data_IF_614777476020
#
_entry.id   IF_614777476020
#
_cell.length_a   1.000
_cell.length_b   1.000
_cell.length_c   1.000
_cell.angle_alpha   90.00
_cell.angle_beta   90.00
_cell.angle_gamma   90.00
#
_symmetry.space_group_name_H-M   'P 1'
#
loop_
_entity.id
_entity.type
_entity.pdbx_description
1 polymer ?
#
# COMPACT_ATOMS: atom_id res chain seq x y z
N UNK A 1 -14.66 -7.69 -49.37
CA UNK A 1 -15.74 -7.07 -48.43
C UNK A 1 -14.79 -6.58 -47.36
N UNK A 2 -14.45 -4.88 -47.27
CA UNK A 2 -14.03 -4.53 -46.09
C UNK A 2 -14.21 -4.47 -45.37
N UNK A 3 -14.22 -4.75 -44.08
CA UNK A 3 -14.77 -4.68 -42.45
C UNK A 3 -14.61 -3.60 -42.36
N UNK A 4 -16.35 -2.81 -42.05
CA UNK A 4 -16.21 -1.79 -41.73
C UNK A 4 -15.86 -1.12 -40.00
N UNK A 5 -14.67 -0.34 -40.07
CA UNK A 5 -13.73 -0.36 -38.65
C UNK A 5 -14.64 -0.03 -37.55
N UNK A 6 -14.85 -1.44 -36.68
CA UNK A 6 -16.23 -0.86 -35.39
C UNK A 6 -15.27 0.19 -34.75
N UNK A 7 -17.03 1.21 -34.75
CA UNK A 7 -17.09 2.55 -33.98
C UNK A 7 -16.59 2.47 -32.55
N UNK A 8 -15.60 2.92 -32.15
CA UNK A 8 -15.43 2.69 -31.05
C UNK A 8 -16.54 3.86 -30.05
N UNK A 9 -16.69 3.32 -29.47
CA UNK A 9 -18.14 4.20 -27.88
C UNK A 9 -17.34 5.02 -27.76
N UNK A 10 -18.30 5.89 -26.78
CA UNK A 10 -17.96 6.91 -25.98
C UNK A 10 -16.44 6.41 -24.73
N UNK A 11 -17.25 5.58 -24.18
CA UNK A 11 -17.51 4.73 -23.06
C UNK A 11 -15.75 4.18 -23.06
N UNK A 12 -15.75 3.36 -24.33
CA UNK A 12 -14.35 3.09 -24.78
C UNK A 12 -13.81 4.20 -25.24
N UNK A 13 -13.65 5.21 -25.48
CA UNK A 13 -12.65 6.41 -25.71
C UNK A 13 -12.06 6.77 -24.13
N UNK A 14 -13.00 7.34 -23.52
CA UNK A 14 -13.28 7.37 -22.09
C UNK A 14 -12.16 6.67 -21.18
N UNK A 15 -12.55 5.08 -21.40
CA UNK A 15 -11.51 4.39 -20.48
C UNK A 15 -10.28 4.17 -21.33
N UNK A 16 -10.09 4.46 -22.49
CA UNK A 16 -8.28 4.21 -23.20
C UNK A 16 -7.88 5.92 -22.60
N UNK A 17 -8.72 6.83 -22.34
CA UNK A 17 -8.01 8.39 -22.34
C UNK A 17 -6.99 8.29 -20.99
N UNK A 18 -8.20 7.65 -20.10
CA UNK A 18 -7.75 7.41 -18.97
C UNK A 18 -6.28 6.48 -18.44
N UNK A 19 -6.85 5.15 -18.70
CA UNK A 19 -5.85 4.09 -19.05
C UNK A 19 -4.47 5.02 -19.41
N UNK A 20 -4.12 5.64 -20.87
CA UNK A 20 -3.52 6.00 -21.35
C UNK A 20 -2.37 7.25 -20.22
N UNK A 21 -3.25 8.35 -19.88
CA UNK A 21 -3.20 9.36 -18.87
C UNK A 21 -2.59 8.28 -17.01
N UNK A 22 -3.22 8.02 -16.80
CA UNK A 22 -2.75 6.90 -16.15
C UNK A 22 -1.01 6.28 -16.11
N UNK A 23 -0.86 5.65 -17.39
CA UNK A 23 0.32 5.14 -18.01
C UNK A 23 1.39 5.88 -17.77
N UNK A 24 1.34 7.47 -18.42
CA UNK A 24 1.79 8.66 -18.56
C UNK A 24 2.07 8.89 -16.99
N UNK A 25 1.35 9.14 -16.38
CA UNK A 25 1.56 9.53 -14.93
C UNK A 25 2.93 8.65 -14.23
N UNK A 26 2.37 7.71 -14.11
CA UNK A 26 3.48 6.24 -13.83
C UNK A 26 4.51 6.02 -14.58
N UNK A 27 4.98 6.42 -15.61
CA UNK A 27 6.08 6.51 -16.59
C UNK A 27 7.42 7.95 -15.83
N UNK A 28 6.22 9.02 -15.89
CA UNK A 28 7.02 10.18 -15.38
C UNK A 28 7.32 9.99 -13.70
N UNK A 29 7.37 9.04 -13.21
CA UNK A 29 7.63 8.94 -11.68
C UNK A 29 6.82 10.23 -11.11
N UNK A 30 5.83 9.73 -9.84
CA UNK A 30 5.03 10.42 -9.34
C UNK A 30 5.12 11.88 -9.26
N UNK A 31 6.51 12.49 -9.59
CA UNK A 31 7.34 13.79 -9.45
C UNK A 31 6.46 14.63 -10.63
N UNK A 32 5.90 14.24 -11.54
CA UNK A 32 5.53 14.96 -12.66
C UNK A 32 3.85 15.41 -11.93
N UNK A 33 3.58 16.42 -11.59
CA UNK A 33 2.30 16.73 -11.29
C UNK A 33 1.16 17.01 -12.78
N UNK A 34 0.01 15.94 -12.84
CA UNK A 34 -0.71 15.28 -13.87
C UNK A 34 -0.87 16.62 -14.34
N UNK A 35 -1.14 17.63 -13.76
CA UNK A 35 -0.77 19.14 -14.76
C UNK A 35 0.04 19.38 -15.64
N UNK A 36 1.06 18.98 -15.53
CA UNK A 36 1.94 18.95 -16.86
C UNK A 36 1.40 17.64 -18.26
N UNK A 37 0.38 16.84 -17.72
CA UNK A 37 0.49 15.57 -18.61
C UNK A 37 -0.70 17.06 -20.23
N UNK A 38 0.40 16.65 -21.25
CA UNK A 38 -0.17 17.34 -22.49
C UNK A 38 -1.38 16.43 -22.68
N UNK A 39 -2.78 16.52 -23.20
CA UNK A 39 -3.53 16.29 -23.58
C UNK A 39 -3.55 15.70 -25.11
N UNK A 40 -2.77 16.37 -25.93
CA UNK A 40 -2.10 15.74 -27.38
C UNK A 40 -1.23 14.21 -26.82
N UNK A 41 -0.44 14.19 -26.22
CA UNK A 41 0.09 13.02 -26.02
C UNK A 41 -0.45 11.57 -25.50
N UNK A 42 -1.70 12.28 -24.60
CA UNK A 42 -2.59 10.82 -23.84
C UNK A 42 -3.40 10.51 -25.49
N UNK A 43 -3.66 11.36 -26.07
CA UNK A 43 -4.84 11.18 -27.21
C UNK A 43 -3.70 10.25 -27.98
N UNK A 44 -2.40 10.60 -28.18
CA UNK A 44 -1.44 9.75 -29.39
C UNK A 44 -1.40 8.91 -28.62
N UNK A 45 -1.31 8.54 -27.15
CA UNK A 45 -1.26 6.80 -26.48
C UNK A 45 -2.02 6.19 -26.50
N UNK A 46 -3.61 6.97 -26.26
CA UNK A 46 -4.95 6.17 -26.44
C UNK A 46 -5.15 5.52 -27.42
N UNK A 47 -4.20 5.97 -28.57
CA UNK A 47 -4.89 5.70 -29.91
C UNK A 47 -6.75 5.85 -30.23
N UNK A 48 -7.20 7.16 -30.26
CA UNK A 48 -8.66 7.39 -30.00
C UNK A 48 -8.77 8.70 -31.19
N UNK A 49 -10.01 8.86 -31.56
CA UNK A 49 -10.28 10.16 -32.78
C UNK A 49 -10.01 11.46 -32.15
N UNK A 50 -9.34 12.54 -31.88
CA UNK A 50 -8.99 14.05 -31.19
C UNK A 50 -10.87 14.59 -31.33
N UNK A 51 -11.55 13.91 -32.59
CA UNK A 51 -12.65 14.84 -32.14
C UNK A 51 -13.74 13.93 -31.72
N UNK A 52 -13.69 13.37 -31.39
CA UNK A 52 -14.78 12.29 -30.03
C UNK A 52 -13.85 12.74 -28.45
N UNK A 53 -12.26 13.13 -28.25
CA UNK A 53 -12.01 13.82 -27.13
C UNK A 53 -12.84 14.89 -26.90
N UNK A 54 -12.22 15.70 -27.79
CA UNK A 54 -12.74 17.10 -27.84
C UNK A 54 -14.08 17.30 -27.38
N UNK A 55 -15.12 16.38 -27.97
CA UNK A 55 -16.56 16.36 -27.64
C UNK A 55 -17.25 15.63 -26.09
N UNK A 56 -15.95 14.60 -25.80
CA UNK A 56 -16.23 14.66 -24.04
C UNK A 56 -15.60 15.52 -23.22
N UNK A 57 -14.52 16.20 -23.35
CA UNK A 57 -13.79 17.44 -22.38
C UNK A 57 -13.72 18.65 -23.17
N UNK A 58 -14.56 19.12 -22.81
CA UNK A 58 -14.59 20.37 -24.02
C UNK A 58 -13.08 21.81 -23.65
N UNK A 59 -12.42 21.52 -22.26
CA UNK A 59 -11.45 21.66 -21.89
C UNK A 59 -10.46 20.82 -20.97
N UNK A 60 -9.22 21.10 -21.76
CA UNK A 60 -7.84 19.75 -20.55
C UNK A 60 -8.16 19.45 -19.20
N UNK A 61 -9.12 20.72 -18.59
CA UNK A 61 -9.38 20.52 -16.67
C UNK A 61 -10.32 19.81 -16.61
N UNK A 62 -11.37 19.19 -17.72
CA UNK A 62 -12.20 18.34 -17.39
C UNK A 62 -11.70 16.73 -17.93
N UNK A 63 -10.53 17.21 -18.16
CA UNK A 63 -10.15 15.51 -18.32
C UNK A 63 -8.88 15.27 -17.57
N UNK A 64 -8.63 16.26 -16.82
CA UNK A 64 -7.92 16.67 -15.88
C UNK A 64 -8.34 16.09 -14.68
N UNK A 65 -9.68 16.57 -14.23
CA UNK A 65 -10.15 16.52 -13.15
C UNK A 65 -11.09 14.50 -12.96
N UNK A 66 -11.39 14.16 -14.71
CA UNK A 66 -11.46 12.84 -14.36
C UNK A 66 -10.33 12.07 -14.28
N UNK A 67 -9.19 12.11 -14.59
CA UNK A 67 -8.13 11.41 -15.02
C UNK A 67 -7.87 11.66 -13.05
N UNK A 68 -8.16 12.77 -12.77
CA UNK A 68 -7.69 12.37 -10.99
C UNK A 68 -8.58 11.72 -10.04
N UNK A 69 -10.00 12.11 -10.70
CA UNK A 69 -11.23 10.76 -9.76
C UNK A 69 -10.64 9.58 -10.32
N UNK A 70 -10.91 8.82 -11.45
CA UNK A 70 -9.87 7.72 -12.01
C UNK A 70 -8.50 7.18 -11.37
N UNK A 71 -7.55 8.24 -10.90
CA UNK A 71 -6.41 7.47 -10.18
C UNK A 71 -6.78 7.70 -9.01
N UNK A 72 -7.77 8.24 -7.76
CA UNK A 72 -8.30 8.24 -7.07
C UNK A 72 -9.44 6.60 -6.81
N UNK A 73 -9.86 6.17 -7.40
CA UNK A 73 -10.88 4.88 -7.20
C UNK A 73 -10.48 3.89 -7.97
N UNK A 74 -10.97 3.72 -9.11
CA UNK A 74 -10.65 2.24 -9.76
C UNK A 74 -9.07 2.46 -10.16
N UNK A 75 -8.32 3.53 -10.84
CA UNK A 75 -7.05 3.48 -11.12
C UNK A 75 -5.73 3.34 -9.69
N UNK A 76 -6.62 3.46 -8.53
CA UNK A 76 -5.88 3.55 -7.40
C UNK A 76 -5.15 2.70 -6.93
N UNK A 77 -3.98 2.69 -6.05
CA UNK A 77 -3.22 1.32 -5.02
C UNK A 77 -4.18 0.35 -4.85
N UNK A 78 -5.54 0.94 -4.21
CA UNK A 78 -6.44 -0.26 -3.55
C UNK A 78 -7.31 -0.62 -4.21
N UNK A 79 -7.57 -0.36 -5.77
CA UNK A 79 -8.58 -1.26 -6.88
C UNK A 79 -7.75 -2.82 -7.30
N UNK A 80 -6.71 -2.15 -7.13
CA UNK A 80 -6.14 -3.80 -8.14
C UNK A 80 -4.97 -4.95 -7.03
N UNK A 81 -5.19 -4.11 -5.77
CA UNK A 81 -4.29 -4.81 -4.46
C UNK A 81 -5.41 -5.90 -3.81
N UNK A 82 -4.95 -7.91 -3.73
CA UNK A 82 -5.63 -7.93 -2.19
C UNK A 82 -4.98 -7.49 -1.04
N UNK A 83 -5.58 -7.38 0.48
CA UNK A 83 -5.13 -6.77 0.94
C UNK A 83 -3.94 -7.27 1.68
N UNK A 84 -2.85 -8.72 1.52
CA UNK A 84 -1.86 -8.96 1.49
C UNK A 84 -1.71 -9.45 0.05
N UNK A 85 -0.41 -9.28 -0.63
CA UNK A 85 0.76 -9.89 -1.60
C UNK A 85 0.22 -11.38 -1.82
N UNK A 86 -0.03 -11.90 -2.29
CA UNK A 86 -0.34 -13.67 -2.84
C UNK A 86 1.26 -13.53 -2.07
N UNK A 87 2.29 -13.90 -2.48
CA UNK A 87 3.77 -14.35 -1.08
C UNK A 87 3.33 -14.14 0.33
N UNK A 88 2.77 -12.75 0.61
CA UNK A 88 2.35 -12.32 1.92
C UNK A 88 1.41 -13.64 2.78
N UNK A 89 0.67 -13.47 1.77
CA UNK A 89 -0.75 -14.50 2.26
C UNK A 89 0.00 -16.00 2.44
N UNK A 90 0.57 -16.57 1.18
CA UNK A 90 1.42 -18.28 1.60
C UNK A 90 2.28 -17.86 2.59
N UNK A 91 2.92 -16.71 3.15
CA UNK A 91 4.16 -16.43 3.87
C UNK A 91 3.12 -16.86 5.41
N UNK A 92 1.82 -16.43 5.24
CA UNK A 92 1.12 -16.31 7.00
C UNK A 92 0.18 -17.70 6.95
N UNK A 93 0.37 -18.58 5.80
CA UNK A 93 -0.48 -19.64 5.43
C UNK A 93 -0.02 -21.06 5.91
N UNK A 94 1.76 -20.90 5.68
CA UNK A 94 2.79 -21.94 6.00
C UNK A 94 2.65 -21.45 7.07
N UNK A 95 3.21 -20.48 7.83
CA UNK A 95 3.23 -19.97 9.06
C UNK A 95 2.55 -20.42 10.16
N UNK A 96 1.02 -20.66 9.82
CA UNK A 96 0.32 -21.34 11.10
C UNK A 96 -0.19 -22.97 10.32
N UNK A 97 0.34 -23.42 9.33
CA UNK A 97 -0.39 -24.12 9.27
C UNK A 97 1.21 -25.44 9.33
N UNK A 98 2.38 -24.87 9.50
CA UNK A 98 3.59 -25.69 9.84
C UNK A 98 4.04 -25.55 11.44
N UNK A 99 3.60 -24.63 12.38
CA UNK A 99 3.39 -24.53 13.42
C UNK A 99 2.31 -24.95 14.35
N UNK A 100 0.97 -25.29 14.04
CA UNK A 100 0.03 -25.31 14.85
C UNK A 100 0.26 -25.51 15.97
N UNK A 101 0.99 -26.80 16.89
CA UNK A 101 1.51 -26.92 17.54
C UNK A 101 1.53 -25.79 18.85
N UNK A 102 1.90 -24.56 18.19
CA UNK A 102 2.20 -23.54 18.91
C UNK A 102 0.82 -22.82 19.62
N UNK A 103 -0.17 -23.02 18.43
CA UNK A 103 -1.87 -22.59 19.04
C UNK A 103 -2.29 -23.06 20.62
N UNK A 104 -1.76 -24.11 20.79
CA UNK A 104 -1.88 -24.54 22.25
C UNK A 104 -1.57 -24.18 23.38
N UNK A 105 -0.90 -23.58 23.67
CA UNK A 105 -0.02 -22.29 24.30
C UNK A 105 0.01 -21.22 24.38
N UNK A 106 -0.14 -19.95 25.74
CA UNK A 106 -0.10 -18.83 25.22
C UNK A 106 1.23 -17.80 24.80
N UNK A 107 2.56 -18.76 25.47
CA UNK A 107 3.83 -18.71 24.67
C UNK A 107 4.00 -18.81 23.37
N UNK A 108 3.80 -19.77 22.73
CA UNK A 108 3.32 -20.49 21.41
C UNK A 108 2.63 -19.20 20.43
N UNK A 109 1.40 -19.00 21.19
CA UNK A 109 1.21 -17.97 20.10
C UNK A 109 1.40 -16.58 20.36
N UNK A 110 2.19 -15.92 21.07
CA UNK A 110 2.65 -15.09 20.99
C UNK A 110 3.96 -14.99 20.17
N UNK A 111 4.33 -16.16 20.32
CA UNK A 111 6.12 -15.93 19.40
C UNK A 111 5.23 -16.44 17.59
N UNK A 112 4.10 -16.85 17.67
CA UNK A 112 3.58 -16.83 16.03
C UNK A 112 3.07 -15.48 15.95
N UNK A 113 2.71 -14.69 16.66
CA UNK A 113 2.27 -13.06 16.75
C UNK A 113 3.33 -12.25 16.01
N UNK A 114 4.40 -12.65 16.94
CA UNK A 114 5.65 -11.97 17.03
C UNK A 114 5.75 -12.18 15.25
N UNK A 115 5.72 -13.49 14.85
CA UNK A 115 6.70 -13.77 13.66
C UNK A 115 6.15 -13.21 12.36
N UNK A 116 4.48 -13.25 12.50
CA UNK A 116 3.52 -12.93 11.64
C UNK A 116 3.89 -11.52 11.48
N UNK A 117 3.69 -10.57 12.35
CA UNK A 117 4.32 -9.41 12.77
C UNK A 117 5.41 -8.72 11.83
N UNK A 118 6.33 -9.65 12.10
CA UNK A 118 7.88 -8.98 11.74
C UNK A 118 8.04 -9.53 10.07
N UNK A 119 7.37 -10.67 9.50
CA UNK A 119 7.00 -11.17 8.10
C UNK A 119 6.13 -10.44 7.41
N UNK A 120 5.22 -9.93 7.93
CA UNK A 120 3.92 -9.54 6.89
C UNK A 120 4.11 -7.79 7.16
N UNK A 121 4.46 -7.26 7.82
CA UNK A 121 5.35 -5.83 8.29
C UNK A 121 6.03 -5.90 7.50
N UNK A 122 7.42 -6.64 6.84
CA UNK A 122 8.29 -6.54 6.01
C UNK A 122 7.91 -6.70 4.88
N UNK A 123 7.25 -7.27 4.13
CA UNK A 123 6.60 -7.63 3.15
C UNK A 123 5.89 -6.21 2.80
N UNK A 124 5.07 -5.69 3.18
CA UNK A 124 3.93 -4.75 2.89
C UNK A 124 4.75 -3.59 2.99
N UNK A 125 5.86 -3.73 3.99
CA UNK A 125 7.12 -1.94 3.81
C UNK A 125 7.81 -2.53 2.22
N UNK A 126 8.00 -3.03 2.11
CA UNK A 126 8.43 -3.60 0.71
C UNK A 126 7.80 -3.15 -0.48
N UNK A 127 7.10 -4.00 -0.64
CA UNK A 127 5.67 -3.35 -1.45
C UNK A 127 5.14 -2.46 -1.61
N UNK A 128 5.13 -1.18 -0.93
CA UNK A 128 4.90 -0.15 -0.42
C UNK A 128 6.01 0.81 -1.03
N UNK A 129 7.55 0.73 -0.34
CA UNK A 129 8.83 1.49 -0.97
C UNK A 129 8.94 1.42 -2.66
N UNK A 130 8.41 0.10 -3.03
CA UNK A 130 8.94 -0.37 -4.54
C UNK A 130 7.57 0.14 -5.17
N UNK A 131 6.82 0.47 -4.74
CA UNK A 131 5.07 1.16 -5.69
C UNK A 131 5.39 2.09 -5.97
N UNK A 132 5.48 2.08 -7.72
CA UNK A 132 5.12 3.48 -8.22
C UNK A 132 3.74 3.97 -8.25
N UNK A 133 2.77 3.45 -8.25
CA UNK A 133 1.50 3.20 -7.94
C UNK A 133 1.26 4.06 -6.16
N UNK A 134 1.80 3.43 -5.13
CA UNK A 134 1.37 3.82 -4.16
C UNK A 134 2.31 5.54 -3.89
N UNK A 135 2.92 5.32 -4.89
CA UNK A 135 3.84 6.80 -4.98
C UNK A 135 2.87 8.22 -5.66
N UNK A 136 2.41 7.20 -6.66
CA UNK A 136 1.34 8.35 -7.63
C UNK A 136 -0.05 8.43 -6.31
N UNK A 137 -0.22 8.29 -5.34
CA UNK A 137 -1.48 7.53 -4.40
C UNK A 137 -0.97 9.05 -3.45
N UNK A 138 -0.02 8.70 -2.91
CA UNK A 138 0.34 9.92 -2.06
C UNK A 138 0.57 11.18 -2.86
N UNK A 139 0.76 11.48 -3.73
CA UNK A 139 1.42 12.39 -4.55
C UNK A 139 -0.51 13.20 -4.80
N UNK A 140 -1.48 12.23 -4.80
CA UNK A 140 -2.34 12.42 -5.29
C UNK A 140 -3.40 12.98 -3.66
N UNK A 141 -3.13 12.28 -2.82
CA UNK A 141 -3.50 13.01 -1.69
C UNK A 141 -2.69 13.97 -1.19
N UNK A 142 -1.32 14.41 -1.29
CA UNK A 142 -1.16 15.69 -1.47
C UNK A 142 -1.57 17.02 -2.15
N UNK A 143 -2.04 16.62 -2.96
CA UNK A 143 -2.56 17.60 -4.20
C UNK A 143 -4.05 18.07 -3.57
N UNK A 144 -5.08 17.41 -3.03
CA UNK A 144 -6.26 17.18 -2.28
C UNK A 144 -6.37 18.67 -2.29
N UNK A 145 -5.65 19.17 -1.34
CA UNK A 145 -5.17 20.82 -0.49
C UNK A 145 -5.39 22.12 -1.42
N UNK A 146 -4.21 21.81 -2.92
CA UNK A 146 -4.52 22.38 -3.36
C UNK A 146 -5.75 22.84 -5.06
N UNK A 147 -6.25 21.78 -5.06
CA UNK A 147 -7.17 21.36 -6.05
C UNK A 147 -8.17 22.78 -6.30
N UNK A 148 -8.47 23.41 -7.36
CA UNK A 148 -9.11 24.77 -7.55
C UNK A 148 -10.51 24.62 -7.38
N UNK A 149 -11.12 23.59 -8.10
CA UNK A 149 -12.59 23.57 -8.35
C UNK A 149 -13.03 22.61 -6.87
N UNK A 150 -13.96 23.42 -6.67
CA UNK A 150 -14.60 22.66 -5.14
C UNK A 150 -15.13 21.17 -5.17
N UNK A 151 -15.63 21.18 -6.62
CA UNK A 151 -16.61 20.32 -6.97
C UNK A 151 -15.52 18.82 -7.67
N UNK A 152 -14.35 18.86 -8.01
CA UNK A 152 -13.46 18.33 -8.29
C UNK A 152 -12.93 17.94 -7.25
N UNK A 153 -12.51 18.51 -6.52
CA UNK A 153 -12.01 18.04 -4.76
C UNK A 153 -12.37 17.53 -4.07
N UNK A 154 -14.38 17.63 -4.20
CA UNK A 154 -15.18 16.72 -3.38
C UNK A 154 -15.40 14.95 -4.19
N UNK A 155 -15.68 15.27 -5.69
CA UNK A 155 -15.35 13.92 -6.59
C UNK A 155 -13.93 13.15 -6.36
N UNK A 156 -13.07 13.79 -6.12
CA UNK A 156 -11.61 13.49 -5.94
C UNK A 156 -11.44 12.31 -4.82
N UNK A 157 -11.86 13.62 -3.80
CA UNK A 157 -12.09 13.17 -1.97
C UNK A 157 -13.27 11.75 -2.04
N UNK A 158 -14.36 11.73 -2.52
CA UNK A 158 -15.27 10.76 -2.59
C UNK A 158 -14.37 9.49 -3.12
N UNK A 159 -13.79 9.54 -4.18
CA UNK A 159 -13.20 8.36 -5.11
C UNK A 159 -12.59 7.85 -4.11
N UNK A 160 -11.82 8.44 -3.48
CA UNK A 160 -10.11 7.87 -2.61
C UNK A 160 -11.32 7.61 -1.31
N UNK A 161 -12.10 8.05 -0.93
CA UNK A 161 -12.49 7.21 0.40
C UNK A 161 -13.31 6.20 0.22
N UNK A 162 -13.85 6.02 -0.89
CA UNK A 162 -14.52 4.64 -1.42
C UNK A 162 -13.25 3.66 -1.51
N UNK A 163 -12.30 3.97 -2.32
CA UNK A 163 -11.12 3.04 -2.59
C UNK A 163 -10.55 2.54 -0.90
N UNK A 164 -10.19 3.57 -0.45
CA UNK A 164 -9.70 3.22 1.28
C UNK A 164 -10.35 2.45 2.13
N UNK A 165 -11.74 2.75 1.90
CA UNK A 165 -12.52 1.87 2.45
C UNK A 165 -12.74 0.41 2.40
N UNK A 166 -12.75 0.34 0.95
CA UNK A 166 -12.89 -1.20 0.49
C UNK A 166 -11.73 -1.90 1.15
N UNK A 167 -10.55 -1.17 1.09
CA UNK A 167 -9.17 -1.80 1.89
C UNK A 167 -8.92 -1.68 3.09
N UNK A 168 -9.47 -0.76 4.11
CA UNK A 168 -9.84 -0.99 5.15
C UNK A 168 -10.78 -2.16 5.57
N UNK A 169 -11.86 -2.23 5.42
CA UNK A 169 -12.79 -3.41 5.61
C UNK A 169 -12.16 -4.61 5.44
N UNK A 170 -11.20 -4.96 4.36
CA UNK A 170 -10.35 -5.89 4.22
C UNK A 170 -9.49 -6.12 5.04
N UNK A 171 -8.81 -5.31 5.14
CA UNK A 171 -7.59 -5.27 6.37
C UNK A 171 -8.20 -5.91 7.66
N UNK A 172 -10.01 -5.38 8.08
CA UNK A 172 -9.94 -5.10 9.55
C UNK A 172 -10.41 -7.20 9.40
N UNK A 173 -10.80 -7.57 8.38
CA UNK A 173 -11.71 -8.79 8.47
C UNK A 173 -10.19 -9.82 8.64
N UNK A 174 -9.31 -9.28 8.07
CA UNK A 174 -7.83 -10.31 8.26
C UNK A 174 -7.61 -10.31 9.63
N UNK A 175 -7.26 -8.77 10.03
CA UNK A 175 -7.40 -8.62 11.99
C UNK A 175 -8.32 -9.87 12.94
N UNK A 176 -9.52 -9.44 12.51
CA UNK A 176 -10.28 -10.08 13.27
C UNK A 176 -9.83 -12.05 12.79
N UNK A 177 -9.46 -12.17 11.88
CA UNK A 177 -9.87 -13.14 11.71
C UNK A 177 -8.26 -14.17 12.39
N UNK A 178 -7.10 -13.75 11.96
CA UNK A 178 -6.00 -13.41 12.93
C UNK A 178 -5.88 -13.62 14.38
N UNK A 179 -6.42 -12.04 15.14
CA UNK A 179 -7.31 -12.22 16.41
C UNK A 179 -7.92 -14.06 17.14
N UNK A 180 -8.83 -13.95 15.86
CA UNK A 180 -9.69 -15.42 16.34
C UNK A 180 -8.41 -16.60 16.20
N UNK A 181 -8.14 -16.90 15.18
CA UNK A 181 -6.91 -17.85 15.56
C UNK A 181 -5.74 -17.69 16.55
N UNK A 182 -5.45 -16.64 16.72
CA UNK A 182 -4.27 -16.50 17.93
C UNK A 182 -4.70 -16.35 19.33
N UNK A 183 -5.97 -16.36 19.74
CA UNK A 183 -6.38 -15.80 20.86
C UNK A 183 -6.63 -14.87 21.15
N UNK A 184 -6.41 -13.68 20.47
CA UNK A 184 -6.44 -12.27 20.53
C UNK A 184 -7.56 -11.39 21.24
N UNK A 185 -7.68 -10.61 22.19
CA UNK A 185 -8.51 -9.48 22.21
C UNK A 185 -8.01 -8.42 22.72
N UNK A 186 -8.99 -7.21 22.32
CA UNK A 186 -8.78 -5.96 22.52
C UNK A 186 -8.35 -5.32 23.97
N UNK A 187 -7.17 -4.85 24.23
CA UNK A 187 -7.34 -4.48 26.03
C UNK A 187 -7.89 -3.53 26.42
N UNK A 188 -8.71 -2.88 25.97
CA UNK A 188 -9.91 -2.16 26.02
C UNK A 188 -11.40 -2.57 25.22
N UNK A 189 -12.37 -1.80 25.80
CA UNK A 189 -13.52 -2.27 24.92
C UNK A 189 -13.87 -0.94 24.50
N UNK A 190 -12.99 0.43 24.51
CA UNK A 190 -13.61 1.80 23.72
C UNK A 190 -12.31 1.47 22.28
N UNK A 191 -11.56 0.46 21.98
CA UNK A 191 -11.13 0.11 20.89
C UNK A 191 -12.09 -0.40 19.99
N UNK A 192 -11.64 -0.10 18.61
CA UNK A 192 -11.95 -1.30 17.70
C UNK A 192 -10.62 -1.65 16.82
N UNK A 193 -11.11 -2.80 15.97
CA UNK A 193 -10.59 -3.46 15.05
C UNK A 193 -9.87 -1.70 13.55
N UNK A 194 -11.04 -0.64 13.77
CA UNK A 194 -10.68 -0.13 12.88
C UNK A 194 -9.70 1.12 13.56
N UNK A 195 -9.51 1.38 14.77
CA UNK A 195 -8.22 1.68 15.75
C UNK A 195 -7.23 1.20 15.37
N UNK A 196 -7.07 -0.08 15.54
CA UNK A 196 -6.01 -1.09 15.35
C UNK A 196 -5.02 -0.83 14.04
N UNK A 197 -6.31 -1.06 12.81
CA UNK A 197 -5.46 -0.86 11.39
C UNK A 197 -5.30 0.53 10.90
N UNK A 198 -6.11 1.56 11.43
CA UNK A 198 -5.49 2.80 11.36
C UNK A 198 -4.10 3.18 11.55
N UNK A 199 -3.86 3.24 13.05
CA UNK A 199 -2.73 3.50 13.58
C UNK A 199 -1.40 2.46 13.24
N UNK A 200 -1.62 1.36 12.95
CA UNK A 200 -0.52 0.06 12.16
C UNK A 200 -0.26 0.42 10.96
N UNK A 201 -1.51 1.08 10.47
CA UNK A 201 -1.02 1.43 8.77
C UNK A 201 -0.28 2.79 8.43
N UNK A 202 -0.77 4.10 9.29
CA UNK A 202 -0.03 4.72 9.29
C UNK A 202 1.14 4.97 9.70
N UNK A 203 1.98 4.18 10.61
CA UNK A 203 3.34 3.62 10.83
C UNK A 203 3.95 3.23 10.05
N UNK A 204 3.28 2.04 9.08
CA UNK A 204 4.14 1.47 7.78
C UNK A 204 4.28 2.40 6.57
N UNK A 205 3.08 3.40 6.46
CA UNK A 205 3.37 4.51 5.42
C UNK A 205 3.95 5.85 5.49
N UNK A 206 4.06 5.83 6.45
CA UNK A 206 4.94 7.06 7.73
C UNK A 206 6.30 6.49 7.08
N UNK A 207 6.87 5.60 7.29
CA UNK A 207 8.08 5.04 7.65
C UNK A 207 8.45 4.65 6.06
N UNK A 208 7.31 4.17 5.25
CA UNK A 208 7.76 3.75 3.74
C UNK A 208 7.76 5.33 2.93
N UNK A 209 7.30 6.25 3.32
CA UNK A 209 7.26 7.81 2.68
C UNK A 209 8.73 8.34 2.87
N UNK A 210 9.23 8.11 4.25
CA UNK A 210 10.38 8.41 4.61
C UNK A 210 11.34 7.68 3.99
N UNK A 211 11.27 6.37 3.59
CA UNK A 211 12.54 5.94 2.85
C UNK A 211 12.27 6.24 1.53
N UNK A 212 10.95 6.52 0.90
CA UNK A 212 11.40 6.75 -0.94
C UNK A 212 11.86 8.32 -0.94
N UNK A 213 11.70 9.06 0.27
CA UNK A 213 12.52 10.83 0.72
C UNK A 213 13.97 10.51 0.30
N UNK A 214 14.28 9.18 1.33
CA UNK A 214 15.72 9.62 1.84
C UNK A 214 16.07 8.89 0.38
N UNK A 215 15.88 7.53 -0.27
CA UNK A 215 16.13 7.23 -1.57
C UNK A 215 16.36 8.22 -2.87
N UNK A 216 15.07 9.13 -2.69
CA UNK A 216 15.59 10.16 -3.68
C UNK A 216 16.67 11.36 -3.35
N UNK A 217 16.88 11.79 -1.98
CA UNK A 217 18.09 12.36 -1.92
C UNK A 217 19.42 11.59 -1.94
N UNK A 218 19.21 10.94 -2.10
CA UNK A 218 20.76 9.60 -2.58
C UNK A 218 20.88 9.79 -3.62
N UNK A 219 19.98 10.00 -4.87
CA UNK A 219 20.13 9.88 -6.00
C UNK A 219 19.90 8.36 -6.34
N UNK A 220 20.16 8.00 -7.53
CA UNK A 220 20.05 6.51 -8.25
C UNK A 220 21.56 6.64 -8.15
N UNK A 221 21.95 5.60 -7.10
CA UNK A 221 23.35 5.20 -7.52
C UNK A 221 24.09 4.67 -8.80
N UNK A 222 23.87 5.73 -9.19
CA UNK A 222 25.51 5.55 -10.93
C UNK A 222 24.96 4.64 -11.68
N UNK A 223 24.71 4.97 -12.52
CA UNK A 223 25.15 4.33 -14.10
C UNK A 223 26.54 4.20 -14.08
N UNK A 224 27.27 3.47 -14.22
CA UNK A 224 28.68 2.60 -14.48
C UNK A 224 29.50 3.37 -14.07
N UNK A 225 29.96 4.56 -13.54
CA UNK A 225 31.20 5.28 -13.73
C UNK A 225 31.83 5.10 -12.40
N UNK A 226 31.56 4.71 -11.38
CA UNK A 226 32.03 4.42 -9.89
C UNK A 226 32.24 5.78 -9.41
N UNK A 227 31.81 6.92 -10.05
CA UNK A 227 31.42 8.45 -9.19
C UNK A 227 31.00 8.71 -8.21
N UNK A 228 31.03 8.57 -6.91
CA UNK A 228 29.78 8.93 -5.83
C UNK A 228 29.47 10.43 -6.03
N UNK A 229 28.23 10.61 -6.40
CA UNK A 229 27.49 11.65 -6.30
C UNK A 229 27.79 13.10 -5.73
N UNK A 230 28.71 14.05 -5.50
CA UNK A 230 29.23 14.96 -4.66
C UNK A 230 28.70 15.37 -3.77
N UNK A 231 27.78 15.14 -3.02
CA UNK A 231 26.59 15.76 -2.51
C UNK A 231 25.69 15.24 -1.93
N UNK A 232 25.59 13.83 -1.27
CA UNK A 232 24.78 12.98 -0.78
C UNK A 232 24.51 13.53 0.78
N UNK A 233 23.71 14.53 1.01
CA UNK A 233 23.56 14.75 2.62
C UNK A 233 23.60 13.88 3.71
N UNK A 234 24.55 13.76 4.74
CA UNK A 234 24.80 12.86 5.57
C UNK A 234 23.50 12.25 6.46
N UNK A 235 22.92 13.27 6.80
CA UNK A 235 21.41 12.91 7.35
C UNK A 235 20.82 12.07 6.65
N UNK A 236 20.50 12.21 4.98
CA UNK A 236 20.05 11.06 4.35
C UNK A 236 20.56 9.56 4.39
N UNK A 237 22.28 9.73 4.72
CA UNK A 237 22.96 8.51 4.59
C UNK A 237 22.57 7.72 6.16
N UNK A 238 22.50 8.05 7.36
CA UNK A 238 21.72 8.09 8.97
C UNK A 238 20.83 7.56 9.10
N UNK A 239 19.79 8.45 8.19
CA UNK A 239 18.03 7.84 8.15
C UNK A 239 17.60 6.59 7.57
N UNK A 240 18.49 6.38 6.27
CA UNK A 240 18.55 4.91 5.57
C UNK A 240 19.32 4.00 6.10
N UNK A 241 20.23 4.08 7.04
CA UNK A 241 20.90 2.96 7.71
C UNK A 241 19.84 2.47 9.06
N UNK A 242 18.51 3.78 9.97
CA UNK A 242 18.47 3.74 10.92
C UNK A 242 17.03 2.52 10.19
N UNK A 243 16.46 3.03 9.07
CA UNK A 243 15.48 2.17 8.40
C UNK A 243 15.60 0.96 7.86
N UNK A 244 16.84 0.57 7.37
CA UNK A 244 17.16 -0.33 7.19
C UNK A 244 17.95 -1.56 7.60
N UNK A 245 18.73 -1.23 8.67
CA UNK A 245 19.21 -2.07 9.66
C UNK A 245 18.46 -3.58 10.41
N UNK A 246 18.62 -3.95 10.22
CA UNK A 246 18.20 -5.20 11.04
C UNK A 246 18.91 -4.69 12.48
N UNK A 247 17.62 -5.27 13.49
CA UNK A 247 17.91 -5.05 14.71
C UNK A 247 17.55 -6.84 15.53
N UNK A 248 18.32 -7.33 16.23
CA UNK A 248 18.25 -8.26 16.64
C UNK A 248 16.93 -8.42 17.86
N UNK A 249 16.18 -9.56 17.85
CA UNK A 249 14.83 -9.58 18.49
C UNK A 249 14.56 -11.10 18.08
N UNK A 250 13.48 -11.75 18.78
CA UNK A 250 12.77 -13.05 19.20
C UNK A 250 11.93 -13.51 17.58
N UNK A 251 12.75 -14.34 17.74
CA UNK A 251 12.40 -15.36 16.51
C UNK A 251 10.93 -16.58 16.60
N UNK A 252 10.82 -17.22 15.63
CA UNK A 252 9.85 -18.51 15.66
C UNK A 252 10.71 -19.53 16.65
N UNK A 253 10.27 -20.23 17.79
CA UNK A 253 11.22 -21.45 18.38
C UNK A 253 12.46 -21.17 19.61
N UNK A 254 12.90 -19.74 19.49
CA UNK A 254 13.32 -18.85 20.39
C UNK A 254 14.62 -18.68 19.96
N UNK A 255 14.89 -18.86 19.02
CA UNK A 255 15.85 -18.62 17.84
C UNK A 255 16.17 -16.59 17.50
N UNK A 256 17.08 -16.44 17.92
CA UNK A 256 17.24 -14.74 17.20
C UNK A 256 16.58 -14.28 15.92
N UNK A 257 15.73 -13.26 15.47
CA UNK A 257 15.43 -12.79 14.36
C UNK A 257 16.24 -11.76 14.19
N UNK A 258 15.92 -11.38 12.89
CA UNK A 258 16.33 -10.14 12.51
C UNK A 258 14.61 -9.26 12.31
N UNK A 259 14.96 -8.14 12.81
CA UNK A 259 13.44 -7.07 12.51
C UNK A 259 13.94 -5.77 11.96
N UNK A 260 13.27 -5.23 11.50
CA UNK A 260 13.26 -4.31 11.18
C UNK A 260 12.58 -2.97 11.93
N UNK A 261 13.19 -1.26 11.67
CA UNK A 261 12.27 -0.36 12.65
C UNK A 261 10.63 -0.73 12.38
N UNK A 262 10.54 -1.05 11.01
CA UNK A 262 9.03 -0.84 10.59
C UNK A 262 8.46 -2.11 11.52
N UNK A 263 8.82 -2.96 11.58
CA UNK A 263 8.26 -3.86 12.22
C UNK A 263 8.04 -4.06 13.67
N UNK A 264 8.89 -3.43 14.10
CA UNK A 264 9.00 -3.22 15.89
C UNK A 264 8.17 -1.78 16.05
N UNK A 265 7.81 -1.20 15.40
CA UNK A 265 7.20 0.26 15.38
C UNK A 265 5.59 -0.45 15.43
N UNK A 266 5.51 -1.23 14.37
CA UNK A 266 4.10 -1.66 14.31
C UNK A 266 3.64 -2.75 15.10
N UNK A 267 4.88 -3.40 15.65
CA UNK A 267 4.61 -4.41 17.16
C UNK A 267 4.13 -3.19 18.00
N UNK A 268 4.71 -2.35 18.62
CA UNK A 268 4.57 -1.36 19.71
C UNK A 268 3.07 -0.78 19.74
N UNK A 269 2.28 -0.75 18.34
CA UNK A 269 1.29 -0.15 18.10
C UNK A 269 0.03 -1.38 18.43
N UNK A 270 0.59 -2.65 17.80
CA UNK A 270 -0.01 -4.04 18.45
C UNK A 270 -0.18 -4.31 19.67
N UNK A 271 0.96 -4.03 20.47
CA UNK A 271 0.80 -4.35 21.96
C UNK A 271 0.13 -2.87 22.45
N UNK A 272 -0.59 -2.11 21.94
CA UNK A 272 -1.34 -0.75 22.93
C UNK A 272 -2.46 -1.30 22.47
N UNK A 273 -2.61 -1.85 21.58
CA UNK A 273 -4.14 -2.11 21.49
C UNK A 273 -4.84 -3.62 21.79
N UNK A 274 -3.94 -4.38 21.60
CA UNK A 274 -4.09 -5.84 21.72
C UNK A 274 -3.35 -6.72 22.73
N UNK A 275 -3.77 -7.61 23.26
CA UNK A 275 -3.37 -8.68 23.98
C UNK A 275 -3.64 -10.37 24.18
N UNK A 276 -3.09 -11.14 24.61
CA UNK A 276 -3.30 -12.78 24.39
C UNK A 276 -4.90 -12.90 25.56
N UNK A 277 -5.61 -13.24 24.82
CA UNK A 277 -7.24 -13.46 25.63
C UNK A 277 -6.77 -14.99 26.77
N UNK A 278 -6.43 -14.54 28.25
CA UNK A 278 -6.16 -15.62 28.79
C UNK A 278 -7.82 -16.61 29.13
N UNK A 279 -8.85 -16.76 28.60
CA UNK A 279 -9.64 -17.71 28.17
C UNK A 279 -9.95 -18.27 27.32
N UNK A 280 -9.09 -17.69 26.37
CA UNK A 280 -9.03 -17.96 24.67
C UNK A 280 -8.70 -19.82 24.80
N UNK A 281 -9.70 -20.26 24.71
CA UNK A 281 -9.52 -22.57 24.18
C UNK A 281 -9.25 -22.76 22.22
N UNK A 282 -7.95 -22.88 22.47
CA UNK A 282 -7.59 -23.65 21.13
C UNK A 282 -8.20 -24.39 20.55
N UNK A 283 -8.65 -24.43 19.63
CA UNK A 283 -9.81 -25.44 18.32
C UNK A 283 -8.89 -26.86 18.82
N UNK A 284 -9.86 -27.86 19.20
CA UNK A 284 -9.52 -29.25 19.15
C UNK A 284 -8.70 -29.71 18.13
N UNK A 285 -8.20 -29.76 16.91
CA UNK A 285 -7.14 -29.88 16.27
C UNK A 285 -6.04 -29.66 16.01
N UNK A 286 -5.80 -28.42 17.11
CA UNK A 286 -4.58 -27.80 17.22
C UNK A 286 -3.59 -29.04 18.43
N UNK A 287 -4.50 -29.60 19.19
CA UNK A 287 -3.67 -30.03 20.25
C UNK A 287 -3.17 -32.01 19.48
N UNK A 288 -3.94 -32.25 18.34
CA UNK A 288 -3.53 -33.42 18.22
C UNK A 288 -2.24 -33.71 17.12
N UNK A 289 -1.24 -32.93 17.55
CA UNK A 289 -0.03 -33.53 17.13
C UNK A 289 0.82 -33.67 18.27
N UNK A 290 0.66 -34.87 18.98
CA UNK A 290 1.94 -35.00 20.29
C UNK A 290 2.29 -36.32 19.20
#
# INVERSE_FOLDING_TARGET
MTARPERVTAEEVRQRMLDAGRELALEAGAALTIEHLRLEEVIQRARVPRSSVYRMWAYREEYIDDLLCYLAGEGSWFSDRPVLAPETTSVVTRILTDNKQLLATPEGRRALLLELVRLTTMHNYAALTESTTWRLHMALMATLGSTRSGQARKRIAAALEDAQKQSRESMVALLRYLMGVLGLRLRDPAYTLDHVQLAGGLVIQSLALRNVQVQASLGEESDGDGQAAPNVPQEAKEVRALLNSPVPGPGLGGEPAEWTLVARAYLGVLDTFVELDPDFVPPPDSTAAG
#
